data_IF_975813214905
#
_entry.id   IF_975813214905
#
_cell.length_a   1.000
_cell.length_b   1.000
_cell.length_c   1.000
_cell.angle_alpha   90.00
_cell.angle_beta   90.00
_cell.angle_gamma   90.00
#
_symmetry.space_group_name_H-M   'P 1'
#
loop_
_entity.id
_entity.type
_entity.pdbx_description
1 polymer ?
#
# COMPACT_ATOMS: atom_id res chain seq x y z
N UNK A 1 18.85 32.85 15.48
CA UNK A 1 18.59 31.63 15.63
C UNK A 1 19.05 30.92 14.23
N UNK A 2 19.54 29.74 14.56
CA UNK A 2 20.18 28.73 13.53
C UNK A 2 19.57 27.84 13.44
N UNK A 3 18.52 27.83 12.09
CA UNK A 3 17.45 26.51 11.61
C UNK A 3 18.63 25.36 11.48
N UNK A 4 18.48 24.59 12.45
CA UNK A 4 18.77 23.61 11.77
C UNK A 4 18.11 22.70 10.72
N UNK A 5 18.59 22.15 10.09
CA UNK A 5 18.17 22.19 8.36
C UNK A 5 18.51 20.09 8.57
N UNK A 6 18.04 19.75 9.66
CA UNK A 6 18.28 18.23 9.69
C UNK A 6 17.12 17.33 9.08
N UNK A 7 17.72 16.98 8.45
CA UNK A 7 17.10 15.79 6.97
C UNK A 7 16.83 14.81 8.04
N UNK A 8 15.02 14.62 8.29
CA UNK A 8 14.27 13.85 8.83
C UNK A 8 15.20 12.31 9.11
N UNK A 9 16.49 11.81 9.78
CA UNK A 9 17.05 10.53 10.28
C UNK A 9 15.76 9.83 9.61
N UNK A 10 15.85 8.78 8.42
CA UNK A 10 14.83 7.70 8.25
C UNK A 10 15.38 6.20 9.00
N UNK A 11 14.41 5.71 9.95
CA UNK A 11 14.84 4.59 11.29
C UNK A 11 13.97 3.17 10.30
N UNK A 12 14.96 2.43 10.36
CA UNK A 12 14.32 0.84 10.41
C UNK A 12 13.79 0.48 11.27
N UNK A 13 12.50 0.35 11.18
CA UNK A 13 11.80 -0.63 11.95
C UNK A 13 10.89 -2.24 11.79
N UNK A 14 11.08 -3.11 12.69
CA UNK A 14 10.52 -4.29 12.67
C UNK A 14 9.22 -4.82 13.61
N UNK A 15 8.37 -5.51 12.95
CA UNK A 15 7.75 -6.32 13.70
C UNK A 15 7.39 -7.79 13.02
N UNK A 16 7.02 -8.59 13.80
CA UNK A 16 6.90 -9.98 13.84
C UNK A 16 5.19 -10.35 13.49
N UNK A 17 5.12 -10.58 12.28
CA UNK A 17 3.26 -10.78 11.82
C UNK A 17 2.97 -12.55 12.04
N UNK A 18 2.15 -12.65 11.37
CA UNK A 18 1.29 -14.22 11.00
C UNK A 18 2.36 -15.07 10.67
N UNK A 19 2.59 -16.25 11.31
CA UNK A 19 3.55 -16.90 10.67
C UNK A 19 4.88 -16.88 11.55
N UNK A 20 4.92 -16.16 11.97
CA UNK A 20 6.20 -15.86 12.59
C UNK A 20 7.39 -14.83 11.31
N UNK A 21 6.63 -13.99 10.45
CA UNK A 21 7.56 -13.80 9.13
C UNK A 21 7.44 -11.98 10.13
N UNK A 22 9.03 -12.00 9.93
CA UNK A 22 9.42 -10.83 10.03
C UNK A 22 8.93 -9.33 9.19
N UNK A 23 8.83 -8.53 9.34
CA UNK A 23 8.18 -7.77 8.78
C UNK A 23 8.83 -6.54 8.95
N UNK A 24 9.35 -5.46 7.54
CA UNK A 24 10.54 -4.40 7.50
C UNK A 24 10.35 -3.30 7.05
N UNK A 25 10.18 -2.12 8.10
CA UNK A 25 9.80 -0.81 7.43
C UNK A 25 10.34 0.20 7.49
N UNK A 26 10.39 1.19 6.79
CA UNK A 26 11.15 2.60 7.44
C UNK A 26 10.67 3.84 7.80
N UNK A 27 10.60 4.13 8.48
CA UNK A 27 9.88 5.38 9.75
C UNK A 27 10.79 6.51 9.19
N UNK A 28 9.90 7.73 9.10
CA UNK A 28 10.32 9.13 9.10
C UNK A 28 9.25 10.22 9.86
N UNK A 29 10.18 10.77 10.63
CA UNK A 29 9.20 11.90 11.77
C UNK A 29 9.61 11.32 13.26
N UNK A 30 8.89 12.27 13.57
CA UNK A 30 9.32 11.96 15.24
C UNK A 30 8.27 11.02 16.03
N UNK A 31 8.81 9.59 16.49
CA UNK A 31 7.84 9.00 17.09
C UNK A 31 6.86 9.18 18.16
N UNK A 32 6.76 10.32 18.76
CA UNK A 32 6.14 11.08 19.38
C UNK A 32 5.05 11.50 18.93
N UNK A 33 4.72 11.88 17.24
CA UNK A 33 3.82 12.72 16.90
C UNK A 33 2.46 11.30 16.30
N UNK A 34 1.60 11.96 15.80
CA UNK A 34 0.12 10.73 15.11
C UNK A 34 1.16 10.02 14.58
N UNK A 35 0.99 8.56 15.03
CA UNK A 35 1.36 7.79 13.84
C UNK A 35 1.01 7.37 12.38
N UNK A 36 1.38 6.77 11.35
CA UNK A 36 0.89 7.01 9.90
C UNK A 36 1.54 5.41 9.38
N UNK A 37 0.56 4.44 9.35
CA UNK A 37 1.40 3.28 8.79
C UNK A 37 0.73 3.42 7.03
N UNK A 38 2.01 3.26 6.25
CA UNK A 38 1.91 3.38 4.66
C UNK A 38 2.09 1.95 4.05
N UNK A 39 0.82 1.36 3.65
CA UNK A 39 0.79 -0.22 2.85
C UNK A 39 0.78 -0.15 1.36
N UNK A 40 1.82 -0.39 0.59
CA UNK A 40 2.29 -0.31 -0.76
C UNK A 40 1.26 -1.48 -1.12
N UNK A 41 0.92 -1.00 -2.69
CA UNK A 41 0.32 -2.25 -3.62
C UNK A 41 1.41 -3.72 -3.93
N UNK A 42 0.35 -4.54 -4.56
CA UNK A 42 0.73 -5.80 -5.07
C UNK A 42 2.34 -5.62 -6.05
N UNK A 43 3.54 -5.77 -6.01
CA UNK A 43 4.59 -6.00 -6.86
C UNK A 43 5.66 -4.52 -5.98
N UNK A 44 4.70 -3.94 -5.64
CA UNK A 44 5.91 -2.43 -5.05
C UNK A 44 6.27 -2.78 -3.59
N UNK A 45 7.43 -2.25 -3.17
CA UNK A 45 7.77 -1.83 -2.10
C UNK A 45 7.48 -0.81 -1.25
N UNK A 46 8.07 -0.57 0.30
CA UNK A 46 8.10 0.57 1.22
C UNK A 46 8.21 1.60 0.35
N UNK A 47 9.69 1.60 -0.60
CA UNK A 47 9.95 2.96 -1.45
C UNK A 47 8.72 3.47 -2.02
N UNK A 48 8.11 2.97 -2.72
CA UNK A 48 6.51 3.72 -3.43
C UNK A 48 6.48 5.13 -2.44
N UNK A 49 6.10 5.07 -1.42
CA UNK A 49 6.03 5.68 -0.39
C UNK A 49 6.86 7.07 0.19
N UNK A 50 7.87 6.85 -0.46
CA UNK A 50 8.90 7.36 0.18
C UNK A 50 8.94 8.98 0.21
N UNK A 51 8.03 9.73 -1.09
CA UNK A 51 7.83 11.37 -1.09
C UNK A 51 6.62 11.39 -0.10
N UNK A 52 6.08 10.54 0.30
CA UNK A 52 4.33 10.46 1.30
C UNK A 52 4.81 10.54 2.14
N UNK A 53 6.39 9.64 2.68
CA UNK A 53 6.19 9.53 4.10
C UNK A 53 7.12 11.12 4.13
N UNK A 54 8.01 11.53 3.53
CA UNK A 54 8.68 12.73 3.76
C UNK A 54 7.88 13.65 4.06
N UNK A 55 6.82 14.31 3.11
CA UNK A 55 6.05 15.06 3.60
C UNK A 55 4.86 14.87 4.64
N UNK A 56 4.24 14.06 5.03
CA UNK A 56 4.00 13.51 6.33
C UNK A 56 4.50 14.01 7.43
N UNK A 57 5.95 13.38 7.44
CA UNK A 57 6.99 13.90 8.71
C UNK A 57 7.14 15.24 8.64
N UNK A 58 6.97 16.18 7.80
CA UNK A 58 6.87 17.48 7.75
C UNK A 58 5.75 18.24 7.56
N UNK A 59 4.45 17.55 7.92
CA UNK A 59 3.41 17.87 8.45
C UNK A 59 2.94 17.64 9.61
N UNK A 60 4.14 16.91 10.89
CA UNK A 60 3.98 16.55 12.18
C UNK A 60 3.56 15.10 12.14
N UNK A 61 3.43 13.97 11.29
CA UNK A 61 3.32 12.87 11.36
C UNK A 61 4.17 11.89 11.46
N UNK A 62 4.77 10.98 11.96
CA UNK A 62 5.71 9.80 12.01
C UNK A 62 4.94 8.83 11.26
N UNK A 63 5.32 8.86 10.01
CA UNK A 63 5.37 7.95 8.71
C UNK A 63 5.97 6.57 8.64
N UNK A 64 5.16 5.46 8.86
CA UNK A 64 5.89 4.24 8.90
C UNK A 64 5.83 3.55 7.69
N UNK A 65 6.41 3.61 6.38
CA UNK A 65 6.38 2.64 5.35
C UNK A 65 6.76 1.21 5.26
N UNK A 66 5.60 0.59 5.29
CA UNK A 66 5.95 -0.93 5.36
C UNK A 66 6.01 -1.95 4.06
N UNK A 67 6.84 -2.83 4.05
CA UNK A 67 7.04 -3.62 3.07
C UNK A 67 6.38 -4.68 3.26
N UNK A 68 5.27 -4.91 2.38
CA UNK A 68 4.00 -6.40 2.76
C UNK A 68 4.81 -7.45 2.68
N UNK A 69 4.27 -8.74 3.32
CA UNK A 69 4.59 -10.14 3.67
C UNK A 69 4.87 -10.24 2.11
N UNK A 70 5.77 -10.90 1.77
CA UNK A 70 6.39 -11.81 0.35
C UNK A 70 7.36 -10.24 -0.29
N UNK A 71 7.25 -8.77 0.61
CA UNK A 71 7.49 -7.76 -0.87
C UNK A 71 9.13 -7.22 0.10
N UNK A 72 9.75 -6.81 -0.70
CA UNK A 72 10.95 -5.97 -0.31
C UNK A 72 11.84 -6.40 1.01
N UNK A 73 11.86 -6.06 1.65
CA UNK A 73 12.79 -6.55 2.62
C UNK A 73 11.97 -7.56 4.13
N UNK A 74 10.78 -7.26 3.77
CA UNK A 74 10.04 -8.27 4.40
C UNK A 74 9.92 -9.53 4.45
N UNK A 75 10.16 -10.94 5.01
CA UNK A 75 10.08 -12.03 5.47
C UNK A 75 8.92 -12.79 4.23
N UNK A 76 9.61 -13.61 3.20
CA UNK A 76 8.88 -14.47 2.77
C UNK A 76 7.83 -15.63 3.70
N UNK A 77 6.76 -15.91 3.36
CA UNK A 77 5.81 -17.21 4.21
C UNK A 77 6.20 -18.46 3.93
N UNK A 78 6.93 -19.28 4.62
CA UNK A 78 7.45 -20.57 5.03
C UNK A 78 6.56 -21.44 4.23
N UNK A 79 5.46 -21.10 3.93
CA UNK A 79 4.24 -22.10 3.88
C UNK A 79 3.56 -21.65 3.11
N UNK A 80 4.08 -20.08 2.01
CA UNK A 80 3.28 -19.47 0.93
C UNK A 80 1.87 -19.12 1.36
N UNK A 81 1.51 -18.24 2.77
CA UNK A 81 0.56 -17.98 3.20
C UNK A 81 0.30 -16.51 3.03
N UNK A 82 -0.30 -16.25 1.89
CA UNK A 82 -0.69 -14.63 1.02
C UNK A 82 -2.51 -14.39 1.34
N UNK A 83 -2.78 -15.02 2.14
CA UNK A 83 -4.44 -14.37 2.83
C UNK A 83 -4.68 -13.62 3.29
N UNK A 84 -5.38 -12.85 2.79
CA UNK A 84 -6.16 -11.38 3.70
C UNK A 84 -5.97 -11.73 5.21
N UNK A 85 -6.52 -12.81 5.62
CA UNK A 85 -5.94 -13.41 7.27
C UNK A 85 -4.73 -13.10 7.64
N UNK A 86 -4.43 -13.96 6.98
CA UNK A 86 -2.47 -13.19 7.35
C UNK A 86 -1.92 -12.10 7.47
N UNK A 87 -3.02 -11.28 6.25
CA UNK A 87 -2.45 -10.02 5.93
C UNK A 87 -3.16 -9.44 7.12
N UNK A 88 -4.19 -9.30 7.66
CA UNK A 88 -4.86 -9.13 8.84
C UNK A 88 -3.58 -8.86 9.93
N UNK A 89 -3.35 -9.88 10.36
CA UNK A 89 -2.28 -10.04 11.32
C UNK A 89 -1.00 -9.41 11.32
N UNK A 90 -0.70 -9.47 10.16
CA UNK A 90 0.49 -8.47 10.12
C UNK A 90 0.27 -6.71 10.03
N UNK A 91 -0.96 -6.56 9.73
CA UNK A 91 -1.66 -4.79 9.80
C UNK A 91 -1.84 -4.93 11.10
N UNK A 92 -2.31 -5.73 11.95
CA UNK A 92 -2.48 -5.86 13.63
C UNK A 92 -1.51 -6.03 14.41
N UNK A 93 -0.61 -6.15 13.41
CA UNK A 93 0.91 -6.32 14.42
C UNK A 93 1.97 -5.16 14.52
N UNK A 94 1.50 -4.20 13.38
CA UNK A 94 1.58 -2.91 13.12
C UNK A 94 1.23 -2.06 13.87
N UNK A 95 -0.58 -2.33 13.97
CA UNK A 95 -1.13 -0.98 14.77
C UNK A 95 -0.91 -1.29 16.27
N UNK A 96 -0.31 -2.31 16.73
CA UNK A 96 -0.30 -2.86 18.42
C UNK A 96 1.47 -2.09 18.27
N UNK A 97 2.43 -2.21 17.62
CA UNK A 97 3.38 -1.71 17.65
C UNK A 97 3.49 0.12 17.47
N UNK A 98 2.85 0.57 16.81
CA UNK A 98 2.44 1.74 16.41
C UNK A 98 1.37 2.48 17.91
N UNK A 99 0.97 2.07 18.21
CA UNK A 99 -0.52 2.74 18.94
C UNK A 99 -1.85 3.22 18.42
N UNK A 100 -2.38 2.30 17.24
CA UNK A 100 -3.50 2.91 16.72
C UNK A 100 -3.03 3.92 15.68
N UNK A 101 -2.64 3.50 14.44
CA UNK A 101 -2.24 4.81 13.51
C UNK A 101 -3.34 5.15 12.91
N UNK A 102 -2.99 6.02 11.69
CA UNK A 102 -4.02 5.86 11.02
C UNK A 102 -3.20 4.91 9.50
N UNK A 103 -4.13 4.24 9.01
CA UNK A 103 -3.95 3.24 8.09
C UNK A 103 -4.12 3.89 6.43
N UNK A 104 -2.90 3.85 5.36
CA UNK A 104 -2.85 4.66 4.56
C UNK A 104 -2.57 3.12 3.41
N UNK A 105 -3.38 2.55 3.12
CA UNK A 105 -3.18 1.40 2.04
C UNK A 105 -3.32 1.72 0.31
N UNK A 106 -2.54 1.38 -0.66
CA UNK A 106 -2.52 1.31 -2.05
C UNK A 106 -2.95 -0.12 -2.52
N UNK A 107 -3.88 -0.10 -3.08
CA UNK A 107 -4.24 -1.53 -3.94
C UNK A 107 -4.75 -2.68 -2.94
N UNK A 108 -3.61 -3.30 -2.61
CA UNK A 108 -3.15 -4.78 -1.98
C UNK A 108 -3.18 -4.12 -0.33
N UNK A 109 -2.53 -3.03 -0.43
CA UNK A 109 -1.99 -2.90 0.88
C UNK A 109 -3.48 -2.17 1.49
N UNK A 110 -4.51 -1.52 0.63
CA UNK A 110 -5.76 -0.47 0.77
C UNK A 110 -6.68 -1.93 1.10
N UNK A 111 -6.90 -3.16 0.53
CA UNK A 111 -7.53 -4.06 0.78
C UNK A 111 -6.95 -4.65 2.31
N UNK A 112 -5.77 -4.68 2.74
CA UNK A 112 -5.65 -5.37 4.21
C UNK A 112 -6.32 -4.79 4.70
N UNK A 113 -5.89 -3.35 5.07
CA UNK A 113 -6.61 -2.33 5.30
C UNK A 113 -7.95 -2.45 6.01
N UNK A 114 -9.05 -2.80 4.49
CA UNK A 114 -10.35 -3.12 4.53
C UNK A 114 -10.63 -4.26 5.42
N UNK A 115 -9.85 -5.32 4.84
CA UNK A 115 -10.24 -6.33 5.30
C UNK A 115 -10.07 -6.71 7.09
N UNK A 116 -9.30 -5.89 7.51
CA UNK A 116 -8.45 -6.14 8.89
C UNK A 116 -9.83 -5.11 9.93
N UNK A 117 -10.11 -3.94 9.16
CA UNK A 117 -11.11 -2.96 9.99
C UNK A 117 -12.54 -3.66 9.66
N UNK A 118 -12.77 -4.11 8.75
CA UNK A 118 -14.07 -4.72 8.56
C UNK A 118 -14.07 -5.74 9.26
N UNK A 119 -13.51 -6.82 9.56
CA UNK A 119 -13.41 -7.75 10.28
C UNK A 119 -13.40 -7.31 11.79
N UNK A 120 -12.74 -6.60 11.93
CA UNK A 120 -12.55 -6.34 13.70
C UNK A 120 -13.97 -5.83 13.90
N UNK A 121 -14.32 -4.90 13.18
CA UNK A 121 -16.12 -4.50 13.55
C UNK A 121 -16.95 -5.43 13.18
N UNK A 122 -17.03 -6.59 12.24
CA UNK A 122 -18.12 -7.36 12.24
C UNK A 122 -17.99 -8.71 13.39
N UNK A 123 -16.72 -8.65 14.24
CA UNK A 123 -16.58 -9.02 15.44
C UNK A 123 -16.59 -8.49 16.61
N UNK A 124 -17.13 -7.12 16.26
CA UNK A 124 -17.43 -6.31 17.68
C UNK A 124 -16.61 -6.02 18.18
N UNK A 125 -14.93 -5.70 17.62
CA UNK A 125 -13.80 -5.43 18.36
C UNK A 125 -13.57 -3.99 17.71
N UNK A 126 -13.10 -2.96 18.44
CA UNK A 126 -12.54 -1.57 18.36
C UNK A 126 -11.59 -1.64 17.11
N UNK A 127 -11.17 -0.76 16.14
CA UNK A 127 -10.56 -0.46 15.20
C UNK A 127 -9.06 -0.46 15.50
N UNK A 128 -8.45 -1.26 14.31
CA UNK A 128 -7.17 -1.60 14.73
C UNK A 128 -6.08 0.00 14.48
N UNK A 129 -6.70 0.70 13.26
CA UNK A 129 -6.60 2.07 13.16
C UNK A 129 -7.14 2.66 13.63
N UNK A 130 -6.32 4.65 13.39
CA UNK A 130 -7.61 5.49 14.12
C UNK A 130 -8.78 6.33 13.05
N UNK A 131 -7.90 6.09 11.59
CA UNK A 131 -8.62 5.92 10.47
C UNK A 131 -8.29 5.33 9.32
N UNK A 132 -9.13 5.27 7.89
CA UNK A 132 -8.59 3.86 6.99
C UNK A 132 -8.38 5.30 6.16
N UNK A 133 -7.41 5.57 5.05
CA UNK A 133 -7.32 5.85 3.80
C UNK A 133 -7.39 4.88 2.59
N UNK A 134 -7.80 4.65 1.73
CA UNK A 134 -8.05 3.48 0.59
C UNK A 134 -7.61 4.36 -0.52
N UNK A 135 -6.43 3.86 -1.41
CA UNK A 135 -5.54 4.64 -2.36
C UNK A 135 -6.05 4.06 -3.67
N UNK A 136 -6.60 3.94 -4.24
CA UNK A 136 -6.92 3.53 -5.70
C UNK A 136 -7.62 2.07 -5.53
N UNK A 137 -8.11 1.41 -4.50
CA UNK A 137 -9.22 0.51 -4.58
C UNK A 137 -10.10 0.23 -3.75
N UNK A 138 -11.45 -0.26 -4.03
CA UNK A 138 -12.13 0.18 -2.68
C UNK A 138 -12.96 -1.63 -2.28
N UNK A 139 -13.90 -1.93 -2.73
CA UNK A 139 -14.43 -3.02 -2.21
C UNK A 139 -14.54 -3.89 -3.23
N UNK A 140 -14.46 -3.73 -4.38
CA UNK A 140 -14.75 -4.06 -5.58
C UNK A 140 -13.69 -3.11 -6.70
N UNK A 141 -13.24 -4.09 -7.92
CA UNK A 141 -12.30 -3.72 -8.40
C UNK A 141 -12.10 -4.20 -10.00
N UNK A 142 -11.74 -3.31 -11.21
CA UNK A 142 -12.29 -3.64 -12.37
C UNK A 142 -11.20 -4.70 -12.61
N UNK A 143 -11.96 -5.91 -13.33
CA UNK A 143 -10.91 -7.13 -13.68
C UNK A 143 -9.78 -6.98 -14.65
N UNK A 144 -9.77 -6.18 -15.42
CA UNK A 144 -9.27 -5.93 -16.68
C UNK A 144 -7.95 -5.53 -15.89
N UNK A 145 -8.12 -4.67 -15.01
CA UNK A 145 -6.77 -3.66 -14.26
C UNK A 145 -6.42 -4.64 -13.73
N UNK A 146 -6.96 -5.57 -12.85
CA UNK A 146 -6.28 -6.71 -12.10
C UNK A 146 -5.68 -7.09 -12.94
N UNK A 147 -6.18 -7.83 -13.75
CA UNK A 147 -5.23 -9.20 -14.97
C UNK A 147 -3.88 -8.60 -15.50
N UNK A 148 -4.03 -7.07 -15.76
CA UNK A 148 -3.15 -6.68 -16.38
C UNK A 148 -2.14 -6.49 -15.23
N UNK A 149 -2.27 -6.18 -13.54
CA UNK A 149 -1.52 -6.30 -12.71
C UNK A 149 -0.37 -7.69 -13.02
N UNK A 150 -1.85 -8.65 -12.91
CA UNK A 150 -1.31 -9.76 -12.20
C UNK A 150 -0.11 -10.41 -13.51
N UNK A 151 -0.76 -10.05 -14.43
CA UNK A 151 -0.10 -10.31 -15.87
C UNK A 151 1.42 -9.96 -15.82
N UNK A 152 1.86 -8.77 -15.47
CA UNK A 152 3.06 -8.03 -15.23
C UNK A 152 3.79 -8.68 -14.02
N UNK A 153 3.05 -9.00 -12.89
CA UNK A 153 3.90 -9.38 -12.30
C UNK A 153 4.01 -11.14 -12.15
N UNK A 154 3.20 -11.89 -13.24
CA UNK A 154 3.77 -12.93 -13.75
C UNK A 154 4.97 -13.23 -15.09
N UNK A 155 5.16 -12.10 -15.07
CA UNK A 155 6.05 -11.85 -16.58
C UNK A 155 7.33 -11.98 -16.35
N UNK A 156 8.03 -12.77 -16.90
CA UNK A 156 9.59 -12.87 -16.43
C UNK A 156 9.78 -13.56 -15.43
N UNK A 157 9.49 -15.04 -15.32
CA UNK A 157 9.63 -15.87 -14.52
C UNK A 157 11.63 -16.12 -13.89
N UNK A 158 11.89 -16.16 -15.43
CA UNK A 158 13.52 -16.29 -15.61
C UNK A 158 13.99 -15.84 -15.34
N UNK A 159 13.55 -14.42 -14.86
CA UNK A 159 14.14 -12.92 -14.25
C UNK A 159 14.70 -12.24 -15.32
N UNK A 160 16.33 -11.60 -15.15
CA UNK A 160 15.81 -10.22 -16.20
C UNK A 160 18.06 -10.75 -16.38
N UNK A 161 18.60 -10.29 -17.49
CA UNK A 161 20.01 -10.38 -17.44
C UNK A 161 20.43 -9.07 -17.00
N UNK A 162 19.32 -8.14 -16.89
CA UNK A 162 20.44 -7.06 -16.11
C UNK A 162 18.82 -6.06 -16.17
N UNK A 163 19.24 -4.73 -15.26
CA UNK A 163 18.16 -3.78 -14.37
C UNK A 163 17.69 -2.88 -15.63
N UNK A 164 18.46 -2.78 -16.97
CA UNK A 164 17.57 -2.09 -17.95
C UNK A 164 16.87 -3.07 -18.73
N UNK A 165 17.32 -4.66 -18.99
CA UNK A 165 16.11 -5.22 -19.15
C UNK A 165 14.81 -5.74 -18.12
N UNK A 166 15.25 -5.26 -17.06
CA UNK A 166 13.65 -4.93 -16.14
C UNK A 166 13.12 -3.42 -16.23
N UNK A 167 13.84 -2.59 -16.57
CA UNK A 167 13.53 -1.34 -16.77
C UNK A 167 12.55 -0.85 -18.51
N UNK A 168 13.00 -1.98 -19.36
CA UNK A 168 12.22 -2.24 -20.16
C UNK A 168 10.95 -2.94 -19.91
N UNK A 169 10.72 -3.91 -19.27
CA UNK A 169 9.52 -4.74 -19.15
C UNK A 169 8.84 -3.93 -18.24
N UNK A 170 9.08 -2.66 -17.38
CA UNK A 170 8.43 -1.81 -17.06
C UNK A 170 7.75 -0.45 -17.53
N UNK A 171 8.53 -0.22 -18.62
CA UNK A 171 7.99 0.67 -19.74
C UNK A 171 7.50 0.49 -20.69
N UNK A 172 7.23 -1.25 -20.41
CA UNK A 172 6.26 -1.64 -21.46
C UNK A 172 4.87 -1.63 -20.52
N UNK A 173 4.80 -1.87 -19.55
CA UNK A 173 3.74 -2.25 -18.46
C UNK A 173 3.30 -0.79 -17.77
N UNK A 174 3.98 0.27 -18.32
CA UNK A 174 3.45 1.76 -17.75
C UNK A 174 3.91 2.50 -19.00
N UNK A 175 2.72 2.36 -20.30
CA UNK A 175 3.33 2.80 -21.42
C UNK A 175 3.14 4.45 -21.47
N UNK A 176 2.51 5.15 -20.50
CA UNK A 176 2.53 6.50 -20.29
C UNK A 176 3.35 7.39 -19.24
N UNK A 177 4.29 6.49 -18.76
CA UNK A 177 5.16 7.23 -18.00
C UNK A 177 6.75 7.03 -19.15
N UNK A 178 7.59 7.96 -19.14
CA UNK A 178 8.92 7.36 -19.70
C UNK A 178 10.21 6.93 -19.20
N UNK A 179 10.29 5.99 -19.84
CA UNK A 179 11.40 5.06 -19.44
C UNK A 179 12.34 5.64 -18.62
N UNK A 180 12.93 5.73 -17.02
CA UNK A 180 13.53 6.25 -16.62
C UNK A 180 15.33 6.14 -17.28
N UNK A 181 15.64 7.18 -17.49
CA UNK A 181 17.24 7.26 -17.71
C UNK A 181 17.74 6.84 -16.50
N UNK A 182 17.81 6.85 -15.39
CA UNK A 182 18.25 6.51 -13.93
C UNK A 182 17.33 5.02 -13.38
N UNK A 183 18.14 3.78 -13.41
CA UNK A 183 17.50 2.85 -12.96
C UNK A 183 17.95 2.20 -11.49
N UNK A 184 18.93 2.89 -10.82
CA UNK A 184 19.21 3.08 -9.67
C UNK A 184 18.28 2.27 -8.65
N UNK A 185 16.97 3.39 -8.54
CA UNK A 185 15.35 3.36 -8.03
C UNK A 185 14.63 1.73 -8.35
N UNK A 186 14.50 1.13 -9.62
CA UNK A 186 14.35 -0.01 -9.95
C UNK A 186 15.17 -1.21 -9.58
N UNK A 187 16.39 -0.90 -9.16
CA UNK A 187 17.51 -1.95 -8.65
C UNK A 187 17.01 -2.33 -7.16
N UNK A 188 16.21 -1.83 -6.79
CA UNK A 188 16.28 -1.86 -5.11
C UNK A 188 14.63 -3.15 -5.19
N UNK A 189 13.97 -2.61 -6.39
CA UNK A 189 12.96 -3.52 -6.39
C UNK A 189 13.75 -4.77 -7.30
N UNK A 190 14.58 -5.13 -7.29
CA UNK A 190 15.29 -6.95 -7.68
C UNK A 190 16.09 -7.02 -6.92
N UNK A 191 16.08 -8.86 -6.82
CA UNK A 191 16.92 -9.77 -6.17
C UNK A 191 17.87 -10.28 -7.24
N UNK A 192 19.31 -10.05 -6.82
CA UNK A 192 20.22 -10.99 -7.72
C UNK A 192 20.07 -12.32 -7.20
N UNK A 193 20.04 -13.72 -8.00
CA UNK A 193 20.16 -14.69 -7.85
C UNK A 193 21.22 -15.04 -7.97
N UNK A 194 21.99 -16.88 -7.59
CA UNK A 194 22.94 -17.02 -7.81
C UNK A 194 23.69 -17.09 -8.52
N UNK A 195 22.43 -17.22 -10.25
CA UNK A 195 22.88 -17.54 -11.56
C UNK A 195 23.12 -16.19 -12.29
N UNK A 196 23.15 -15.37 -11.83
CA UNK A 196 23.72 -13.73 -11.94
C UNK A 196 22.55 -12.84 -12.23
N UNK A 197 21.38 -13.91 -12.82
CA UNK A 197 20.02 -12.96 -12.95
C UNK A 197 19.55 -12.13 -12.02
N UNK A 198 18.41 -10.80 -12.14
CA UNK A 198 17.76 -10.31 -11.30
C UNK A 198 16.16 -10.88 -11.65
N UNK A 199 15.87 -11.18 -10.18
CA UNK A 199 14.38 -11.27 -10.38
C UNK A 199 13.59 -9.87 -9.73
N UNK A 200 12.50 -10.11 -9.79
CA UNK A 200 11.61 -9.42 -8.76
C UNK A 200 11.87 -9.44 -7.37
N UNK A 201 11.78 -8.59 -6.24
CA UNK A 201 11.82 -8.41 -4.59
C UNK A 201 11.04 -9.82 -4.41
N UNK A 202 9.50 -9.89 -4.69
CA UNK A 202 8.44 -10.47 -4.25
C UNK A 202 8.37 -12.19 -3.94
N UNK A 203 7.92 -12.80 -3.23
CA UNK A 203 8.44 -13.85 -3.23
C UNK A 203 7.16 -14.61 -4.71
N UNK A 204 8.13 -15.91 -5.42
CA UNK A 204 6.91 -16.48 -6.77
C UNK A 204 5.98 -16.92 -6.28
N UNK A 205 6.27 -17.31 -4.63
CA UNK A 205 4.35 -18.00 -4.23
C UNK A 205 3.10 -16.92 -4.40
N UNK A 206 3.86 -16.04 -4.10
CA UNK A 206 2.82 -14.55 -3.97
C UNK A 206 2.02 -14.72 -5.35
N UNK A 207 2.69 -15.22 -6.57
CA UNK A 207 1.72 -15.61 -7.53
C UNK A 207 1.04 -16.78 -8.28
N UNK A 208 1.98 -17.86 -7.31
CA UNK A 208 1.36 -19.43 -7.62
C UNK A 208 0.55 -19.68 -6.64
N UNK A 209 -0.44 -18.81 -6.42
CA UNK A 209 -1.98 -19.37 -5.66
C UNK A 209 -2.52 -19.97 -6.66
N UNK A 210 -2.87 -21.36 -6.45
CA UNK A 210 -3.62 -22.20 -6.85
C UNK A 210 -5.35 -21.40 -6.77
N UNK A 211 -5.50 -21.00 -5.81
CA UNK A 211 -6.78 -20.12 -5.80
C UNK A 211 -6.93 -18.92 -7.07
N UNK A 212 -7.43 -19.11 -7.92
CA UNK A 212 -7.80 -17.51 -8.91
C UNK A 212 -8.26 -16.35 -8.09
N UNK A 213 -7.14 -15.50 -8.16
CA UNK A 213 -7.56 -14.27 -7.60
C UNK A 213 -8.48 -13.54 -8.00
N UNK A 214 -9.19 -13.65 -9.33
CA UNK A 214 -10.21 -13.83 -9.59
C UNK A 214 -11.76 -14.23 -8.60
N UNK A 215 -10.79 -15.38 -7.51
CA UNK A 215 -11.88 -15.06 -6.11
C UNK A 215 -11.72 -14.57 -4.96
N UNK A 216 -10.85 -13.09 -5.13
CA UNK A 216 -11.58 -12.24 -3.99
C UNK A 216 -12.33 -12.24 -3.73
N UNK A 217 -13.50 -12.72 -2.99
CA UNK A 217 -14.71 -12.72 -2.58
C UNK A 217 -15.03 -11.46 -2.24
N UNK A 218 -15.81 -10.47 -3.21
CA UNK A 218 -15.81 -8.74 -3.60
C UNK A 218 -17.21 -8.99 -2.66
N UNK A 219 -17.72 -10.30 -2.49
CA UNK A 219 -19.38 -9.86 -1.24
C UNK A 219 -18.66 -10.07 0.04
N UNK A 220 -17.54 -10.30 0.61
CA UNK A 220 -17.00 -10.58 1.48
C UNK A 220 -15.79 -9.29 1.71
N UNK A 221 -15.80 -8.34 0.73
CA UNK A 221 -15.41 -7.54 0.85
C UNK A 221 -16.24 -5.82 1.38
N UNK A 222 -17.47 -6.33 0.56
CA UNK A 222 -18.45 -4.95 0.30
C UNK A 222 -19.40 -5.51 1.71
N UNK A 223 -19.35 -6.83 2.43
CA UNK A 223 -19.39 -7.13 4.05
C UNK A 223 -19.36 -6.35 4.75
N UNK A 224 -17.58 -6.48 4.49
CA UNK A 224 -16.86 -5.33 5.25
C UNK A 224 -16.87 -3.82 5.54
N UNK A 225 -17.09 -3.69 3.87
CA UNK A 225 -17.15 -1.55 3.57
C UNK A 225 -17.99 -1.31 4.66
N UNK A 226 -19.59 -2.12 4.53
CA UNK A 226 -20.84 -1.96 5.36
C UNK A 226 -20.50 -2.05 7.34
N UNK A 227 -19.75 -2.49 7.39
CA UNK A 227 -19.20 -2.32 8.93
C UNK A 227 -18.27 -2.10 9.25
N UNK A 228 -17.70 -0.55 8.40
CA UNK A 228 -16.44 0.71 8.47
C UNK A 228 -17.24 1.10 9.58
N UNK A 229 -16.97 1.54 10.39
CA UNK A 229 -17.34 2.66 11.22
C UNK A 229 -15.88 4.13 12.15
N UNK A 230 -15.30 3.51 11.21
CA UNK A 230 -13.53 4.21 11.63
C UNK A 230 -14.01 5.54 10.44
N UNK A 231 -13.49 6.71 10.54
CA UNK A 231 -13.24 7.63 9.42
C UNK A 231 -12.49 7.26 8.21
N UNK A 232 -13.36 7.54 6.89
CA UNK A 232 -12.75 6.89 6.00
C UNK A 232 -12.15 7.48 4.21
N UNK A 233 -11.31 7.80 3.79
CA UNK A 233 -10.70 8.37 3.04
C UNK A 233 -11.16 7.53 1.81
N UNK A 234 -11.85 7.73 0.57
CA UNK A 234 -11.51 7.16 -0.80
C UNK A 234 -10.92 7.93 -1.50
N UNK A 235 -9.84 7.63 -1.99
CA UNK A 235 -8.51 8.25 -3.15
C UNK A 235 -8.73 7.71 -4.43
N UNK A 236 -9.04 8.22 -5.82
CA UNK A 236 -9.40 7.84 -6.86
C UNK A 236 -8.09 8.71 -7.86
N UNK A 237 -7.64 7.34 -8.18
CA UNK A 237 -6.29 7.87 -9.67
C UNK A 237 -7.99 8.20 -10.63
N UNK A 238 -7.66 9.54 -11.32
CA UNK A 238 -8.65 9.91 -12.06
C UNK A 238 -8.69 9.07 -13.58
N UNK A 239 -7.40 8.75 -13.89
CA UNK A 239 -7.01 8.19 -14.65
C UNK A 239 -7.46 6.12 -14.54
N UNK A 240 -8.06 5.99 -13.52
CA UNK A 240 -7.39 4.37 -13.22
C UNK A 240 -8.28 3.44 -13.98
N UNK A 241 -7.75 2.61 -14.05
CA UNK A 241 -8.71 1.27 -14.68
C UNK A 241 -8.23 0.22 -13.82
N UNK A 242 -8.42 0.67 -12.81
CA UNK A 242 -8.33 -0.43 -11.21
C UNK A 242 -10.09 0.06 -10.39
N UNK A 243 -9.81 0.97 -10.34
CA UNK A 243 -11.14 1.78 -9.80
C UNK A 243 -11.97 2.87 -10.61
N UNK A 244 -12.80 2.59 -11.15
CA UNK A 244 -14.00 3.15 -12.14
C UNK A 244 -15.28 3.95 -10.68
N UNK A 245 -14.99 5.17 -11.35
CA UNK A 245 -16.04 6.02 -10.82
C UNK A 245 -17.56 5.40 -9.98
N UNK A 246 -17.88 4.30 -10.91
CA UNK A 246 -19.39 4.21 -10.92
C UNK A 246 -18.40 2.71 -9.57
N UNK A 247 -17.63 2.03 -9.31
CA UNK A 247 -17.39 1.51 -8.45
C UNK A 247 -16.87 2.40 -6.77
N UNK A 248 -16.12 3.47 -7.35
CA UNK A 248 -16.51 4.37 -5.95
C UNK A 248 -17.65 5.20 -5.64
N UNK A 249 -18.58 5.47 -6.43
CA UNK A 249 -19.50 5.45 -5.70
C UNK A 249 -20.43 4.67 -5.28
N UNK A 250 -20.35 3.37 -5.72
CA UNK A 250 -20.73 2.57 -4.70
C UNK A 250 -20.12 2.15 -3.49
N UNK A 251 -19.58 2.12 -3.18
CA UNK A 251 -17.89 2.55 -2.31
C UNK A 251 -18.82 3.34 -0.97
N UNK A 252 -19.30 4.66 -1.63
CA UNK A 252 -19.39 5.99 -0.90
C UNK A 252 -20.64 5.36 -0.49
N UNK A 253 -21.70 4.77 -1.38
CA UNK A 253 -22.85 4.41 -0.66
C UNK A 253 -23.38 3.28 0.17
N UNK A 254 -21.95 2.71 0.69
CA UNK A 254 -21.68 1.25 1.48
C UNK A 254 -21.55 2.54 2.72
N UNK A 255 -20.48 3.26 2.38
CA UNK A 255 -19.73 3.68 3.94
C UNK A 255 -20.25 5.18 3.72
N UNK A 256 -21.55 5.44 4.16
CA UNK A 256 -22.13 7.23 4.05
C UNK A 256 -20.98 8.19 4.56
N UNK A 257 -20.38 7.60 5.43
CA UNK A 257 -19.19 8.72 6.50
C UNK A 257 -17.81 8.49 5.67
N UNK A 258 -17.74 8.34 4.68
CA UNK A 258 -16.40 7.98 3.76
C UNK A 258 -16.19 9.24 2.88
N UNK A 259 -15.33 10.13 3.03
CA UNK A 259 -14.85 11.22 2.17
C UNK A 259 -14.44 10.30 0.62
N UNK A 260 -14.36 11.21 0.15
CA UNK A 260 -13.98 11.06 -1.65
C UNK A 260 -12.62 12.36 -2.30
N UNK A 261 -11.88 11.73 -2.82
CA UNK A 261 -10.76 12.53 -3.10
C UNK A 261 -10.56 11.58 -4.55
N UNK A 262 -10.78 12.55 -5.94
CA UNK A 262 -10.07 12.26 -7.17
C UNK A 262 -8.83 13.02 -7.81
N UNK A 263 -8.13 12.55 -7.78
CA UNK A 263 -6.87 12.75 -8.27
C UNK A 263 -6.79 12.85 -9.76
N UNK A 264 -7.08 13.80 -10.50
CA UNK A 264 -7.71 14.09 -11.87
C UNK A 264 -6.88 12.96 -13.02
N UNK A 265 -4.92 13.85 -13.10
CA UNK A 265 -4.04 12.90 -13.81
C UNK A 265 -3.79 11.76 -13.73
N UNK A 266 -3.89 11.24 -12.15
CA UNK A 266 -3.04 10.20 -11.81
C UNK A 266 -3.76 8.87 -12.34
N UNK A 267 -2.90 8.14 -12.86
CA UNK A 267 -3.44 6.55 -12.86
C UNK A 267 -3.21 5.78 -11.80
N UNK A 268 -3.35 4.41 -11.83
CA UNK A 268 -3.58 3.40 -10.50
C UNK A 268 -2.67 3.81 -9.80
N UNK A 269 -1.57 4.10 -10.15
CA UNK A 269 -0.14 4.15 -9.28
C UNK A 269 0.50 5.88 -8.55
N UNK A 270 -0.79 5.67 -7.51
CA UNK A 270 -1.26 7.34 -7.28
C UNK A 270 -0.19 8.35 -6.29
N UNK A 271 0.49 7.21 -5.34
CA UNK A 271 1.85 7.57 -4.62
C UNK A 271 2.50 7.66 -5.30
N UNK A 272 3.66 7.05 -6.45
CA UNK A 272 4.43 7.30 -7.17
C UNK A 272 4.27 7.99 -8.21
N UNK A 273 3.39 8.88 -8.79
CA UNK A 273 3.02 9.79 -9.69
C UNK A 273 3.87 11.02 -9.29
N UNK A 274 4.51 11.53 -7.98
CA UNK A 274 4.50 12.59 -7.57
C UNK A 274 3.43 13.39 -7.83
N UNK A 275 2.60 13.24 -6.93
CA UNK A 275 1.08 13.77 -7.21
C UNK A 275 0.97 14.47 -5.42
N UNK A 276 1.18 15.58 -5.83
CA UNK A 276 1.54 16.85 -4.81
C UNK A 276 -0.51 16.52 -4.34
N UNK A 277 -1.29 16.90 -5.14
CA UNK A 277 -2.50 16.83 -5.32
C UNK A 277 -3.08 15.77 -4.07
N UNK A 278 -2.05 14.20 -4.31
CA UNK A 278 -2.63 13.33 -3.52
C UNK A 278 -2.06 13.31 -2.11
N UNK A 279 -0.88 13.77 -1.95
CA UNK A 279 -0.28 14.16 -0.47
C UNK A 279 -1.23 15.28 0.02
N UNK A 280 -1.26 16.10 -0.50
CA UNK A 280 -2.45 17.58 0.29
C UNK A 280 -3.54 16.88 0.51
N UNK A 281 -4.21 15.62 -0.37
CA UNK A 281 -5.76 15.43 0.48
C UNK A 281 -5.68 14.58 1.07
N UNK A 282 -4.40 13.51 1.53
CA UNK A 282 -4.24 12.74 2.73
C UNK A 282 -3.72 13.89 4.23
N UNK A 283 -2.99 14.74 4.11
CA UNK A 283 -2.46 15.61 4.81
C UNK A 283 -4.03 16.18 5.48
N UNK A 284 -4.87 16.83 4.50
CA UNK A 284 -5.91 17.90 5.21
C UNK A 284 -6.91 16.36 6.09
N UNK A 285 -6.61 15.60 5.42
CA UNK A 285 -7.54 14.39 5.99
C UNK A 285 -7.10 13.97 7.49
N UNK A 286 -5.96 13.89 7.54
CA UNK A 286 -5.54 13.07 8.16
C UNK A 286 -5.30 14.38 9.61
N UNK A 287 -4.87 15.36 9.01
CA UNK A 287 -4.63 16.32 9.73
C UNK A 287 -6.41 17.24 10.95
N UNK A 288 -7.07 16.96 9.79
CA UNK A 288 -8.50 17.18 10.36
C UNK A 288 -9.68 16.13 11.23
N UNK A 289 -8.92 15.12 10.92
CA UNK A 289 -9.56 13.47 11.70
C UNK A 289 -8.69 13.16 13.01
N UNK A 290 -7.25 13.16 12.62
CA UNK A 290 -6.52 12.74 14.45
C UNK A 290 -5.76 14.07 14.93
N UNK A 291 -6.24 15.49 14.32
CA UNK A 291 -5.30 16.60 14.93
C UNK A 291 -6.36 17.51 15.69
N UNK A 292 -7.05 17.42 15.01
CA UNK A 292 -8.75 18.82 15.08
C UNK A 292 -9.16 18.11 16.34
N UNK A 293 -9.23 16.41 16.71
CA UNK A 293 -9.30 16.59 17.73
C UNK A 293 -9.17 16.41 19.79
N UNK A 294 -7.95 17.15 19.21
CA UNK A 294 -7.43 17.31 20.38
C UNK A 294 -7.57 18.82 21.22
#
# INVERSE_FOLDING_TARGET
MTGRGLHPSVHRRTCVGANDVELVADAHGDPHDPAVLLLHGGGQTRHSWGSVAETLSHSGFYAVNADLRGHGESGWDPKGDYSFAAQMVDVEAWCDLLGHPAIVGASLGGLAGLWTEGTRAANGQPPAGSCLVLVDIAHRSEARGVERIISFMRGNPEGFASVDEAADAVAEYLPHRPRPSNTEGLARNLRLGDDGRFRWHWDPQFMNDSRPRSTVDFDVFTGHARQLQLPVLLVRGGRSDVLSREMAAEFLSLVPNAEFADVGDAHHMVAGDHNDAFAVAVVEFLTRVIVGER
#
